data_IF_270804550945
#
_entry.id   IF_270804550945
#
_cell.length_a   1.000
_cell.length_b   1.000
_cell.length_c   1.000
_cell.angle_alpha   90.00
_cell.angle_beta   90.00
_cell.angle_gamma   90.00
#
_symmetry.space_group_name_H-M   'P 1'
#
loop_
_entity.id
_entity.type
_entity.pdbx_description
1 polymer ?
#
# COMPACT_ATOMS: atom_id res chain seq x y z
N UNK A 1 6.49 18.05 6.12
CA UNK A 1 7.30 16.94 6.21
C UNK A 1 8.17 16.52 4.66
N UNK A 2 7.86 16.68 3.51
CA UNK A 2 8.55 16.45 2.18
C UNK A 2 10.02 18.03 2.25
N UNK A 3 9.24 19.33 2.77
CA UNK A 3 9.98 20.40 2.44
C UNK A 3 11.18 20.24 3.04
N UNK A 4 10.97 19.21 4.65
CA UNK A 4 12.54 19.37 5.45
C UNK A 4 13.69 18.60 4.90
N UNK A 5 13.67 18.17 3.67
CA UNK A 5 14.95 17.00 3.34
C UNK A 5 14.92 16.02 4.33
N UNK A 6 15.90 15.02 3.36
CA UNK A 6 16.30 13.73 4.13
C UNK A 6 15.59 12.42 3.69
N UNK A 7 15.10 11.43 4.31
CA UNK A 7 14.32 10.37 3.72
C UNK A 7 12.81 10.82 3.90
N UNK A 8 12.60 11.21 3.63
CA UNK A 8 10.88 12.10 3.26
C UNK A 8 10.18 10.58 3.21
N UNK A 9 10.18 9.62 2.01
CA UNK A 9 9.51 8.81 1.98
C UNK A 9 9.27 7.74 3.01
N UNK A 10 10.22 7.31 4.04
CA UNK A 10 10.31 6.67 5.51
C UNK A 10 9.45 7.84 6.27
N UNK A 11 10.16 8.60 6.53
CA UNK A 11 9.53 9.84 7.51
C UNK A 11 7.96 9.98 7.56
N UNK A 12 7.51 10.23 6.19
CA UNK A 12 5.97 10.38 5.98
C UNK A 12 5.27 9.07 6.11
N UNK A 13 5.75 8.11 5.94
CA UNK A 13 5.42 6.57 5.80
C UNK A 13 4.80 6.47 7.27
N UNK A 14 6.10 6.78 8.57
CA UNK A 14 5.97 6.84 9.81
C UNK A 14 5.09 7.63 10.77
N UNK A 15 4.66 8.71 10.19
CA UNK A 15 3.99 9.77 10.65
C UNK A 15 2.41 9.63 9.66
N UNK A 16 2.27 8.83 8.66
CA UNK A 16 0.92 8.39 8.11
C UNK A 16 0.74 7.85 9.06
N UNK A 17 1.46 6.57 9.60
CA UNK A 17 0.71 5.25 10.62
C UNK A 17 0.32 5.47 11.22
N UNK A 18 1.10 6.31 12.51
CA UNK A 18 0.32 7.01 13.64
C UNK A 18 -0.60 7.80 13.37
N UNK A 19 -0.52 8.69 12.91
CA UNK A 19 -1.68 9.41 12.30
C UNK A 19 -3.25 9.01 12.14
N UNK A 20 -2.85 7.70 11.17
CA UNK A 20 -4.08 7.47 10.68
C UNK A 20 -4.57 6.19 11.81
N UNK A 21 -3.41 5.62 12.26
CA UNK A 21 -4.14 4.85 13.76
C UNK A 21 -5.67 5.52 14.30
N UNK A 22 -4.86 6.98 14.63
CA UNK A 22 -5.06 7.73 15.58
C UNK A 22 -6.87 8.27 15.10
N UNK A 23 -6.91 8.94 13.72
CA UNK A 23 -8.28 9.30 13.04
C UNK A 23 -9.09 8.43 12.51
N UNK A 24 -8.54 7.38 12.50
CA UNK A 24 -9.11 6.12 10.88
C UNK A 24 -9.13 6.89 9.83
N UNK A 25 -9.89 5.39 9.15
CA UNK A 25 -9.98 5.73 7.71
C UNK A 25 -10.58 7.00 7.62
N UNK A 26 -11.87 7.14 8.26
CA UNK A 26 -13.00 8.40 8.13
C UNK A 26 -12.02 9.53 8.17
N UNK A 27 -10.79 9.78 8.91
CA UNK A 27 -9.90 11.11 9.02
C UNK A 27 -8.84 10.98 7.77
N UNK A 28 -8.96 10.11 6.82
CA UNK A 28 -8.33 10.26 5.66
C UNK A 28 -9.34 10.69 4.41
N UNK A 29 -8.98 11.69 3.11
CA UNK A 29 -9.49 12.04 2.45
C UNK A 29 -10.05 10.94 1.35
N UNK A 30 -11.24 10.71 0.68
CA UNK A 30 -11.48 9.56 0.04
C UNK A 30 -10.72 9.79 -1.42
N UNK A 31 -10.40 11.01 -1.66
CA UNK A 31 -9.70 10.78 -2.92
C UNK A 31 -8.76 10.10 -2.93
N UNK A 32 -7.69 10.08 -1.90
CA UNK A 32 -6.38 9.51 -1.41
C UNK A 32 -6.81 7.91 -1.88
N UNK A 33 -7.71 7.26 -1.25
CA UNK A 33 -8.12 5.73 -1.58
C UNK A 33 -8.36 5.69 -2.80
N UNK A 34 -8.95 6.98 -3.72
CA UNK A 34 -10.10 6.47 -5.30
C UNK A 34 -8.81 6.34 -6.10
N UNK A 35 -7.50 6.76 -5.84
CA UNK A 35 -6.34 7.16 -6.68
C UNK A 35 -5.62 6.01 -6.00
N UNK A 36 -5.43 4.90 -5.24
CA UNK A 36 -4.32 3.88 -4.97
C UNK A 36 -4.89 2.89 -5.54
N UNK A 37 -3.94 2.82 -6.90
CA UNK A 37 -3.83 2.13 -7.93
C UNK A 37 -2.97 0.41 -7.30
N UNK A 38 -3.59 -0.06 -6.38
CA UNK A 38 -2.74 -1.59 -5.43
C UNK A 38 -3.79 -2.66 -6.12
N UNK A 39 -3.41 -3.59 -6.29
CA UNK A 39 -3.62 -4.85 -6.71
C UNK A 39 -2.62 -6.18 -6.69
N UNK A 40 -3.37 -6.99 -6.26
CA UNK A 40 -4.20 -7.74 -5.69
C UNK A 40 -4.62 -7.05 -4.30
N UNK A 41 -3.83 -6.05 -3.36
CA UNK A 41 -4.16 -6.05 -1.93
C UNK A 41 -4.72 -4.52 -2.37
N UNK A 42 -5.93 -4.48 -2.71
CA UNK A 42 -6.82 -3.56 -2.46
C UNK A 42 -7.04 -3.04 -1.05
N UNK A 43 -7.55 -1.50 -1.30
CA UNK A 43 -8.01 -0.76 -0.02
C UNK A 43 -8.69 -1.53 0.46
N UNK A 44 -10.01 -2.42 -0.09
CA UNK A 44 -11.09 -3.40 0.47
C UNK A 44 -10.65 -4.76 0.78
N UNK A 45 -9.36 -5.04 0.47
CA UNK A 45 -8.53 -6.40 1.06
C UNK A 45 -7.82 -5.75 2.55
N UNK A 46 -7.54 -4.74 2.41
CA UNK A 46 -6.71 -4.52 3.82
C UNK A 46 -7.77 -4.11 5.08
N UNK A 47 -9.15 -3.26 4.43
CA UNK A 47 -10.26 -3.04 4.92
C UNK A 47 -10.65 -4.23 5.91
N UNK A 48 -10.82 -5.64 5.14
CA UNK A 48 -11.15 -6.56 5.49
C UNK A 48 -9.92 -7.48 6.51
N UNK A 49 -9.08 -7.35 6.16
CA UNK A 49 -7.88 -7.61 7.06
C UNK A 49 -7.99 -6.86 8.12
N UNK A 50 -8.03 -5.67 8.32
CA UNK A 50 -7.77 -5.10 9.78
C UNK A 50 -9.47 -5.39 10.73
N UNK A 51 -10.18 -5.54 10.00
CA UNK A 51 -11.66 -5.83 10.82
C UNK A 51 -11.49 -7.49 11.39
N UNK A 52 -10.93 -8.12 10.78
CA UNK A 52 -10.39 -9.66 10.76
C UNK A 52 -9.43 -9.54 12.20
N UNK A 53 -8.61 -8.49 11.86
CA UNK A 53 -7.72 -8.76 12.80
C UNK A 53 -8.14 -8.30 14.19
N UNK A 54 -9.15 -7.11 14.40
CA UNK A 54 -9.55 -6.14 14.95
C UNK A 54 -10.55 -7.68 15.83
N UNK A 55 -11.25 -8.76 14.93
CA UNK A 55 -11.77 -9.28 15.64
C UNK A 55 -11.23 -10.68 16.50
N UNK A 56 -10.06 -10.80 16.29
CA UNK A 56 -9.38 -11.88 16.67
C UNK A 56 -8.53 -11.33 17.67
N UNK A 57 -8.02 -10.25 17.52
CA UNK A 57 -7.83 -9.50 19.01
C UNK A 57 -8.63 -9.80 20.18
N UNK A 58 -10.03 -9.28 19.99
CA UNK A 58 -10.92 -9.15 20.84
C UNK A 58 -11.36 -10.45 21.17
N UNK A 59 -11.54 -11.72 20.66
CA UNK A 59 -11.86 -13.00 20.84
C UNK A 59 -10.59 -13.82 21.31
N UNK A 60 -9.60 -13.60 21.20
CA UNK A 60 -8.17 -14.07 21.30
C UNK A 60 -7.99 -16.19 20.53
N UNK A 61 -8.58 -15.77 19.19
CA UNK A 61 -8.74 -17.03 18.56
C UNK A 61 -8.13 -16.61 17.15
N UNK A 62 -7.17 -18.18 16.82
CA UNK A 62 -6.56 -18.37 15.66
C UNK A 62 -7.65 -18.32 14.45
N UNK A 63 -7.91 -17.25 13.70
CA UNK A 63 -8.56 -17.19 12.49
C UNK A 63 -7.55 -17.74 11.39
N UNK A 64 -8.33 -18.58 9.98
CA UNK A 64 -7.21 -18.60 9.08
C UNK A 64 -7.08 -17.26 8.38
N UNK A 65 -5.77 -17.13 7.85
CA UNK A 65 -5.29 -16.25 7.04
C UNK A 65 -5.80 -15.74 5.75
N UNK A 66 -6.02 -14.49 5.29
CA UNK A 66 -6.67 -14.08 3.97
C UNK A 66 -5.92 -14.78 3.33
N UNK A 67 -6.38 -15.26 2.13
CA UNK A 67 -5.95 -15.89 0.64
C UNK A 67 -5.65 -15.10 -0.42
N UNK A 68 -4.54 -15.13 -0.55
CA UNK A 68 -3.79 -13.71 -1.71
C UNK A 68 -3.74 -15.11 -2.78
N UNK A 69 -3.76 -14.35 -4.17
CA UNK A 69 -3.79 -15.31 -5.36
C UNK A 69 -2.53 -15.09 -6.08
N UNK A 70 -1.54 -15.95 -5.53
CA UNK A 70 -0.39 -15.86 -5.80
C UNK A 70 0.43 -16.00 -7.31
N UNK A 71 -0.93 -16.06 -8.07
CA UNK A 71 -1.06 -16.11 -9.81
C UNK A 71 -0.70 -14.66 -10.14
N UNK A 72 -1.79 -13.82 -9.19
CA UNK A 72 -2.09 -12.59 -8.89
C UNK A 72 -0.95 -11.57 -8.86
N UNK A 73 -0.57 -11.94 -8.07
CA UNK A 73 0.94 -11.59 -7.53
C UNK A 73 2.38 -11.81 -8.06
N UNK A 74 2.31 -12.51 -8.92
CA UNK A 74 2.87 -13.22 -9.75
C UNK A 74 2.55 -11.70 -10.87
N UNK A 75 2.11 -11.94 -11.78
CA UNK A 75 1.21 -10.51 -12.72
C UNK A 75 1.64 -9.51 -12.33
N UNK A 76 1.10 -9.25 -11.02
CA UNK A 76 1.26 -7.82 -10.54
C UNK A 76 3.26 -7.15 -10.39
N UNK A 77 3.57 -8.06 -10.25
CA UNK A 77 4.99 -8.41 -10.09
C UNK A 77 6.01 -8.05 -11.34
N UNK A 78 5.51 -8.45 -12.13
CA UNK A 78 6.04 -8.74 -13.57
C UNK A 78 5.68 -7.41 -14.57
N UNK A 79 4.31 -6.35 -14.05
CA UNK A 79 3.67 -5.73 -14.60
C UNK A 79 4.78 -4.43 -14.55
N UNK A 80 5.31 -4.67 -12.68
CA UNK A 80 5.77 -3.76 -12.18
C UNK A 80 7.29 -3.34 -12.62
N UNK A 81 7.84 -4.40 -12.98
CA UNK A 81 9.26 -4.64 -13.24
C UNK A 81 9.53 -3.86 -14.58
N UNK A 82 8.40 -4.17 -15.15
CA UNK A 82 8.29 -4.07 -16.87
C UNK A 82 8.08 -2.18 -16.71
N UNK A 83 7.43 -1.58 -16.37
CA UNK A 83 7.45 -0.54 -16.11
C UNK A 83 8.54 0.10 -15.31
N UNK A 84 9.13 -0.58 -14.15
CA UNK A 84 10.28 0.14 -14.18
C UNK A 84 11.42 -0.07 -14.67
N UNK A 85 11.45 -0.75 -15.63
CA UNK A 85 12.68 -1.51 -16.43
C UNK A 85 12.46 -0.38 -17.79
N UNK A 86 11.04 0.20 -18.46
CA UNK A 86 10.88 0.79 -19.00
C UNK A 86 11.29 2.09 -18.85
N UNK A 87 10.51 2.77 -17.66
CA UNK A 87 11.43 4.48 -17.21
C UNK A 87 12.97 4.22 -17.36
N UNK A 88 13.46 2.90 -16.67
CA UNK A 88 14.94 3.06 -16.60
C UNK A 88 16.01 3.39 -18.15
N UNK A 89 14.89 2.16 -18.92
CA UNK A 89 15.59 2.28 -20.39
C UNK A 89 15.36 3.72 -21.34
N UNK A 90 14.31 4.30 -20.84
CA UNK A 90 13.99 5.72 -21.22
C UNK A 90 14.81 6.92 -20.96
N UNK A 91 15.73 6.78 -19.71
CA UNK A 91 16.05 7.73 -19.05
C UNK A 91 17.87 7.37 -19.44
N UNK A 92 18.04 6.24 -20.08
CA UNK A 92 19.62 5.73 -20.76
C UNK A 92 19.45 6.58 -22.20
N UNK A 93 18.35 6.68 -23.15
CA UNK A 93 18.40 6.92 -24.13
C UNK A 93 18.18 8.69 -24.39
N UNK A 94 19.44 9.24 -25.34
CA UNK A 94 19.03 10.64 -25.47
C UNK A 94 17.92 11.12 -26.20
N UNK A 95 17.37 11.99 -26.29
CA UNK A 95 18.73 13.44 -25.54
C UNK A 95 17.19 13.60 -24.37
N UNK A 96 18.13 13.96 -23.25
CA UNK A 96 17.75 14.67 -22.21
C UNK A 96 16.71 16.02 -22.13
#
# INVERSE_FOLDING_TARGET
MIRLGGDSDTTAAIVGAIVGARVGKAGIPAEWFDHLAEWPRSVAWMEHLSERLASHCATQTNGASLWINPLALFVRNVLFMLIVLTHGFRRLLPPY
#
